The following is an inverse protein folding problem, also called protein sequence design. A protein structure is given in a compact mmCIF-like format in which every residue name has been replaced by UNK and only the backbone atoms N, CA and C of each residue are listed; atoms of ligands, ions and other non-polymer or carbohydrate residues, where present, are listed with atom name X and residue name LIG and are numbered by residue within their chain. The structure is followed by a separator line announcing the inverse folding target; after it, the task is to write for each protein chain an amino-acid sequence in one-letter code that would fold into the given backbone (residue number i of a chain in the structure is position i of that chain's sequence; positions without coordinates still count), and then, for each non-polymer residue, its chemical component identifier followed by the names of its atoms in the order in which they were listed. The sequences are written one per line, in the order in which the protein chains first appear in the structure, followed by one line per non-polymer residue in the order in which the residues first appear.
data_IF_808544726220
#
_entry.id   IF_808544726220
#
_cell.length_a   1.000
_cell.length_b   1.000
_cell.length_c   1.000
_cell.angle_alpha   90.00
_cell.angle_beta   90.00
_cell.angle_gamma   90.00
#
_symmetry.space_group_name_H-M   'P 1'
#
loop_
_entity.id
_entity.type
_entity.pdbx_description
1 polymer ?
#
# COMPACT_ATOMS: atom_id res chain seq x y z
N UNK A 1 11.82 6.17 5.97
CA UNK A 1 13.06 5.92 6.18
C UNK A 1 13.12 4.36 6.66
N UNK A 2 14.18 4.11 6.53
CA UNK A 2 14.49 2.90 6.88
C UNK A 2 14.79 2.46 8.74
N UNK A 3 14.34 1.64 8.90
CA UNK A 3 15.18 1.43 10.92
C UNK A 3 16.26 1.94 11.34
N UNK A 4 17.52 1.34 11.00
CA UNK A 4 18.36 2.26 11.26
C UNK A 4 18.96 3.59 11.18
N UNK A 5 19.01 3.94 9.75
CA UNK A 5 18.91 5.20 9.08
C UNK A 5 18.27 6.00 10.01
N UNK A 6 16.60 5.59 10.47
CA UNK A 6 15.87 6.63 11.50
C UNK A 6 16.13 6.77 12.97
N UNK A 7 16.36 6.14 13.55
CA UNK A 7 17.44 5.73 14.96
C UNK A 7 18.83 6.28 14.55
N UNK A 8 19.64 6.53 13.95
CA UNK A 8 20.78 7.25 13.44
C UNK A 8 20.54 9.05 13.63
N UNK A 9 19.60 9.26 12.97
CA UNK A 9 19.07 10.39 12.54
C UNK A 9 18.15 11.06 13.89
N UNK A 10 17.88 10.45 14.91
CA UNK A 10 16.84 11.00 15.79
C UNK A 10 15.80 10.79 15.47
N UNK A 11 15.27 10.38 14.32
CA UNK A 11 13.77 10.65 13.71
C UNK A 11 13.04 9.38 13.74
N UNK A 12 12.05 10.25 14.46
CA UNK A 12 10.68 8.36 14.74
C UNK A 12 10.76 7.86 13.44
N UNK A 13 10.59 6.50 13.65
CA UNK A 13 10.61 5.51 13.08
C UNK A 13 9.19 5.31 11.74
N UNK A 14 9.45 5.63 10.74
CA UNK A 14 7.81 5.14 10.38
C UNK A 14 7.66 3.78 10.48
N UNK A 15 6.01 3.49 10.53
CA UNK A 15 5.49 2.04 10.71
C UNK A 15 5.26 1.58 9.37
N UNK A 16 5.17 2.36 8.36
CA UNK A 16 5.22 1.98 6.78
C UNK A 16 6.09 1.76 5.99
N UNK A 17 6.73 1.00 5.33
CA UNK A 17 7.75 0.45 4.54
C UNK A 17 8.61 -0.50 5.37
N UNK A 18 8.33 -1.37 6.19
CA UNK A 18 9.01 -2.32 6.65
C UNK A 18 9.30 -3.81 5.74
N UNK A 19 8.95 -3.86 4.90
CA UNK A 19 8.87 -4.91 4.01
C UNK A 19 9.97 -4.37 3.24
N UNK A 20 10.37 -3.33 2.69
CA UNK A 20 11.67 -2.92 2.34
C UNK A 20 12.73 -2.86 2.88
N UNK A 21 12.78 -2.82 4.07
CA UNK A 21 13.77 -3.07 5.48
C UNK A 21 14.24 -4.36 5.08
N UNK A 22 13.03 -5.48 5.41
CA UNK A 22 13.40 -7.13 5.46
C UNK A 22 13.95 -7.25 4.46
N UNK A 23 13.57 -7.03 2.87
CA UNK A 23 13.99 -7.16 1.95
C UNK A 23 15.45 -7.55 1.47
N UNK A 24 16.07 -5.80 1.85
CA UNK A 24 17.30 -4.97 1.80
C UNK A 24 17.98 -5.90 2.50
N UNK A 25 17.54 -6.64 3.91
CA UNK A 25 18.37 -6.92 4.92
C UNK A 25 18.52 -8.79 4.30
N UNK A 26 17.57 -9.05 4.07
CA UNK A 26 17.70 -10.84 3.31
C UNK A 26 18.48 -10.78 1.87
N UNK A 27 18.65 -9.50 0.93
CA UNK A 27 19.51 -9.69 -0.14
C UNK A 27 21.01 -9.16 0.33
N UNK A 28 20.92 -8.80 1.19
CA UNK A 28 22.20 -8.62 2.14
C UNK A 28 23.18 -9.94 3.06
N UNK A 29 22.26 -10.63 3.48
CA UNK A 29 22.31 -12.06 3.91
C UNK A 29 22.33 -13.20 3.14
N UNK A 30 21.95 -13.21 2.11
CA UNK A 30 22.16 -14.32 0.98
C UNK A 30 23.39 -14.07 0.20
N UNK A 31 23.56 -13.24 0.22
CA UNK A 31 25.00 -12.53 -0.85
C UNK A 31 25.98 -11.55 -0.20
N UNK A 32 26.89 -12.31 0.36
CA UNK A 32 27.82 -11.65 0.94
C UNK A 32 29.00 -10.91 0.48
N UNK A 33 28.86 -10.81 -0.90
CA UNK A 33 29.75 -10.35 -1.84
C UNK A 33 29.36 -9.27 -2.65
N UNK A 34 27.51 -8.84 -2.05
CA UNK A 34 27.10 -7.42 -2.60
C UNK A 34 27.15 -6.30 -2.25
N UNK A 35 27.58 -5.31 -1.97
CA UNK A 35 27.89 -4.15 -1.89
C UNK A 35 26.63 -3.78 -1.56
N UNK A 36 25.74 -3.12 -0.71
CA UNK A 36 24.25 -2.49 -0.71
C UNK A 36 24.23 -1.02 -0.46
N UNK A 37 23.78 -0.36 -1.29
CA UNK A 37 23.58 1.50 -0.86
C UNK A 37 22.04 1.25 -1.07
N UNK A 38 21.61 2.60 0.02
CA UNK A 38 20.14 2.85 0.01
C UNK A 38 19.67 4.47 0.12
N UNK A 39 19.21 4.67 -1.18
CA UNK A 39 18.94 5.77 -0.90
C UNK A 39 17.08 6.63 -0.48
N UNK A 40 17.09 7.62 -0.18
CA UNK A 40 15.93 7.96 0.33
C UNK A 40 16.29 9.84 0.21
N UNK A 41 14.61 10.07 0.11
CA UNK A 41 14.69 11.22 0.06
C UNK A 41 13.94 11.93 1.23
N UNK A 42 14.09 13.46 2.23
CA UNK A 42 13.67 13.73 2.91
C UNK A 42 13.58 15.51 3.13
N UNK A 43 12.99 15.88 4.31
CA UNK A 43 12.91 17.40 4.05
C UNK A 43 14.15 18.27 4.53
N UNK A 44 15.41 17.38 4.44
CA UNK A 44 16.77 18.30 4.77
C UNK A 44 17.16 19.49 3.65
N UNK A 45 18.02 19.71 4.45
CA UNK A 45 18.98 20.86 3.39
C UNK A 45 20.08 20.58 2.49
N UNK A 46 21.01 19.43 3.05
CA UNK A 46 22.45 18.69 2.77
C UNK A 46 21.96 17.46 2.78
N UNK A 47 23.08 17.11 2.02
CA UNK A 47 22.93 15.70 1.47
C UNK A 47 23.67 15.20 2.43
N UNK A 48 23.16 13.85 3.17
CA UNK A 48 23.58 13.20 4.54
C UNK A 48 24.10 11.61 4.16
N UNK A 49 25.20 11.27 4.40
CA UNK A 49 25.86 9.80 4.22
C UNK A 49 26.13 9.43 5.55
N UNK A 50 25.83 8.42 5.10
CA UNK A 50 26.02 7.55 6.66
C UNK A 50 26.15 5.83 6.55
N UNK A 51 27.35 5.39 6.78
CA UNK A 51 27.23 3.77 6.56
C UNK A 51 26.81 3.12 8.52
N UNK A 52 25.96 2.17 7.98
CA UNK A 52 25.45 1.28 8.97
C UNK A 52 25.55 -0.04 8.91
N UNK A 53 25.71 -0.98 10.07
CA UNK A 53 25.96 -2.26 9.22
C UNK A 53 26.47 -2.86 8.50
N UNK A 54 27.68 -2.39 7.83
CA UNK A 54 27.83 -2.18 6.36
C UNK A 54 26.97 -2.19 4.82
N UNK A 55 25.32 -1.07 5.29
CA UNK A 55 25.09 -0.69 3.88
C UNK A 55 25.10 0.97 4.07
N UNK A 56 25.52 1.94 2.76
CA UNK A 56 25.74 2.81 2.45
C UNK A 56 24.13 3.50 2.65
N UNK A 57 24.04 4.36 3.37
CA UNK A 57 22.52 4.97 3.24
C UNK A 57 23.09 6.64 2.80
N UNK A 58 21.98 7.18 2.01
CA UNK A 58 22.39 8.29 1.28
C UNK A 58 20.68 9.02 1.99
N UNK A 59 20.95 10.34 2.00
CA UNK A 59 19.61 10.84 2.59
C UNK A 59 19.54 12.10 1.70
N UNK A 60 18.75 12.45 0.78
CA UNK A 60 18.64 13.56 -0.34
C UNK A 60 18.02 14.71 0.20
N UNK A 61 18.45 15.87 0.32
CA UNK A 61 17.51 17.31 0.57
C UNK A 61 16.45 17.49 -0.38
N UNK A 62 15.10 17.93 -0.24
CA UNK A 62 14.21 18.41 -0.35
C UNK A 62 14.60 19.69 -0.58
N UNK A 63 15.30 20.55 -0.05
CA UNK A 63 15.19 21.93 -0.09
C UNK A 63 14.01 22.61 0.22
N UNK A 64 12.97 22.21 1.31
CA UNK A 64 11.76 23.22 1.22
C UNK A 64 10.62 22.64 0.06
N UNK A 65 11.37 21.53 -0.87
CA UNK A 65 10.07 21.51 -2.02
C UNK A 65 9.46 20.31 -1.62
N UNK A 66 8.16 20.03 -2.36
CA UNK A 66 6.82 18.93 -2.25
C UNK A 66 7.56 18.03 -3.19
N UNK A 67 7.68 16.64 -2.51
CA UNK A 67 8.33 15.74 -3.22
C UNK A 67 7.25 15.15 -4.32
N UNK A 68 6.03 15.99 -3.91
CA UNK A 68 5.19 15.19 -5.34
C UNK A 68 5.12 16.40 -6.61
N UNK A 69 6.06 17.17 -6.52
CA UNK A 69 6.51 17.65 -7.81
C UNK A 69 8.00 17.33 -8.38
N UNK A 70 8.06 17.30 -9.27
CA UNK A 70 9.64 17.19 -10.16
C UNK A 70 10.24 18.26 -9.56
N UNK A 71 11.82 17.92 -9.37
CA UNK A 71 12.78 18.65 -8.47
C UNK A 71 14.06 18.55 -9.44
N UNK A 72 14.52 19.10 -10.11
CA UNK A 72 15.52 19.19 -11.17
C UNK A 72 16.60 19.04 -10.45
N UNK A 73 16.91 20.24 -9.00
CA UNK A 73 18.52 19.73 -8.39
C UNK A 73 18.20 18.08 -7.99
N UNK A 74 17.33 17.63 -7.62
CA UNK A 74 17.85 16.08 -7.53
C UNK A 74 18.94 15.15 -8.20
N UNK A 75 18.83 15.64 -9.59
CA UNK A 75 19.53 15.19 -10.43
C UNK A 75 21.11 15.46 -9.90
N UNK A 76 21.02 16.34 -9.76
CA UNK A 76 22.88 16.93 -9.44
C UNK A 76 23.13 15.76 -8.13
N UNK A 77 22.06 15.73 -7.06
CA UNK A 77 22.45 14.75 -6.16
C UNK A 77 22.56 13.32 -6.41
N UNK A 78 21.71 13.09 -7.33
CA UNK A 78 22.10 11.45 -7.40
C UNK A 78 23.22 11.60 -8.51
N UNK A 79 23.48 11.94 -9.47
CA UNK A 79 25.35 12.16 -10.32
C UNK A 79 25.92 11.99 -8.99
N UNK A 80 25.84 12.90 -7.99
CA UNK A 80 26.66 12.37 -6.58
C UNK A 80 26.85 11.19 -6.33
N UNK A 81 25.61 11.14 -5.66
CA UNK A 81 25.28 9.71 -5.16
C UNK A 81 26.20 8.40 -6.33
N UNK A 82 25.87 8.35 -7.70
CA UNK A 82 26.00 7.38 -8.25
C UNK A 82 27.60 7.43 -8.53
N UNK A 83 28.12 8.59 -8.62
CA UNK A 83 29.98 8.88 -8.39
C UNK A 83 30.38 8.05 -7.21
N UNK A 84 29.82 8.70 -6.43
CA UNK A 84 30.32 8.32 -4.83
C UNK A 84 30.16 6.48 -4.94
N UNK A 85 29.01 6.38 -4.96
CA UNK A 85 28.38 4.56 -5.26
C UNK A 85 29.21 3.64 -6.01
N UNK A 86 29.08 4.26 -7.33
CA UNK A 86 29.68 3.64 -8.75
C UNK A 86 28.70 2.20 -8.57
N UNK A 87 27.06 2.25 -8.72
CA UNK A 87 26.26 0.70 -8.57
C UNK A 87 26.67 0.51 -10.45
N UNK A 88 26.12 -0.97 -10.05
CA UNK A 88 26.61 -2.27 -11.40
C UNK A 88 24.51 -1.88 -11.79
N UNK A 89 23.80 -1.60 -11.06
CA UNK A 89 22.17 -1.96 -10.53
C UNK A 89 21.83 -1.04 -10.22
N UNK A 90 20.98 -0.17 -10.70
CA UNK A 90 19.81 0.80 -9.34
C UNK A 90 18.22 0.31 -10.05
N UNK A 91 17.73 -0.53 -7.99
CA UNK A 91 16.23 -0.95 -8.23
C UNK A 91 15.90 0.32 -7.62
N UNK A 92 14.89 1.02 -8.51
CA UNK A 92 13.72 1.80 -7.99
C UNK A 92 12.62 1.59 -7.40
N UNK A 93 12.27 1.50 -6.46
CA UNK A 93 11.07 1.07 -5.55
C UNK A 93 9.59 2.02 -5.77
N UNK A 94 9.04 2.04 -6.64
CA UNK A 94 7.65 2.63 -6.63
C UNK A 94 8.01 3.55 -7.57
N UNK A 95 7.20 4.36 -8.33
CA UNK A 95 6.72 4.98 -8.71
C UNK A 95 5.49 6.38 -9.13
N UNK A 96 5.25 6.29 -7.55
CA UNK A 96 4.12 7.38 -7.52
C UNK A 96 5.05 8.56 -6.53
N UNK A 97 6.29 8.74 -6.94
CA UNK A 97 7.04 9.89 -6.80
C UNK A 97 8.25 10.16 -7.40
N UNK A 98 8.04 11.40 -8.26
CA UNK A 98 9.19 11.63 -9.38
C UNK A 98 10.25 11.82 -8.97
N UNK A 99 10.96 10.96 -7.76
CA UNK A 99 12.92 10.74 -7.39
C UNK A 99 13.42 10.01 -8.75
N UNK A 100 12.45 8.66 -8.57
CA UNK A 100 13.29 7.49 -9.50
C UNK A 100 13.22 8.31 -11.20
N UNK A 101 12.10 9.11 -11.39
CA UNK A 101 12.26 10.00 -13.14
C UNK A 101 13.48 10.90 -12.76
N UNK A 102 14.36 11.60 -11.50
CA UNK A 102 15.29 12.77 -11.76
C UNK A 102 16.23 11.63 -11.78
N UNK A 103 16.55 10.37 -11.02
CA UNK A 103 17.68 9.66 -11.14
C UNK A 103 18.20 8.77 -12.83
N UNK A 104 16.84 8.35 -13.58
CA UNK A 104 17.20 8.15 -14.69
C UNK A 104 16.95 9.10 -15.93
N UNK A 105 17.32 10.71 -15.64
CA UNK A 105 17.17 11.83 -16.44
C UNK A 105 18.87 12.25 -15.95
N UNK A 106 19.22 12.22 -14.55
CA UNK A 106 20.46 12.77 -14.60
C UNK A 106 21.08 11.26 -15.22
N UNK A 107 21.40 10.24 -15.01
CA UNK A 107 22.15 9.39 -15.81
C UNK A 107 21.46 8.03 -16.57
N UNK A 108 21.17 8.57 -17.65
CA UNK A 108 20.61 7.68 -18.76
C UNK A 108 20.89 6.30 -19.00
N UNK A 109 22.17 6.19 -19.45
CA UNK A 109 23.12 5.30 -19.48
C UNK A 109 23.26 3.99 -18.36
N UNK A 110 22.36 4.36 -16.91
CA UNK A 110 22.89 3.65 -16.40
C UNK A 110 21.25 2.38 -15.95
N UNK A 111 21.96 1.40 -15.65
CA UNK A 111 21.00 -0.19 -15.73
C UNK A 111 19.70 -0.07 -14.51
N UNK A 112 18.88 -0.09 -14.71
CA UNK A 112 18.06 0.21 -14.06
C UNK A 112 16.86 -0.94 -13.95
N UNK A 113 16.27 -1.12 -12.55
CA UNK A 113 15.05 -2.04 -12.53
C UNK A 113 13.70 -0.93 -11.78
N UNK A 114 12.54 -0.94 -11.85
CA UNK A 114 11.55 -0.18 -11.44
C UNK A 114 10.39 -1.10 -11.13
N UNK A 115 10.57 -1.63 -9.65
CA UNK A 115 9.11 -2.50 -8.89
C UNK A 115 7.75 -1.18 -8.83
N UNK A 116 6.87 -1.99 -9.07
CA UNK A 116 5.19 -1.51 -9.19
C UNK A 116 4.81 -2.06 -7.87
N UNK A 117 4.72 -0.45 -7.23
CA UNK A 117 3.75 -0.93 -6.14
C UNK A 117 2.64 -0.40 -6.50
N UNK A 118 1.92 0.52 -6.55
CA UNK A 118 1.12 1.09 -7.92
C UNK A 118 0.99 1.94 -8.28
N UNK A 119 0.15 2.28 -9.62
CA UNK A 119 -0.08 3.06 -10.78
C UNK A 119 -0.52 4.69 -10.55
N UNK A 120 0.12 5.48 -9.77
CA UNK A 120 -0.56 6.42 -9.66
C UNK A 120 -1.49 6.94 -10.65
N UNK A 121 -1.41 7.30 -12.06
CA UNK A 121 -1.24 7.40 -13.44
C UNK A 121 -3.05 6.75 -13.46
N UNK A 122 -3.26 5.34 -13.40
CA UNK A 122 -4.45 4.61 -13.22
C UNK A 122 -5.10 4.85 -11.79
N UNK A 123 -4.26 4.95 -10.47
CA UNK A 123 -5.04 5.13 -9.72
C UNK A 123 -6.10 6.46 -9.18
N UNK A 124 -5.39 7.55 -10.04
CA UNK A 124 -5.77 9.16 -10.60
C UNK A 124 -7.39 8.78 -11.24
N UNK A 125 -8.17 7.74 -11.79
CA UNK A 125 -8.85 7.32 -12.34
C UNK A 125 -9.87 7.17 -11.47
N UNK A 126 -9.82 6.41 -10.34
CA UNK A 126 -10.80 5.73 -9.31
C UNK A 126 -10.28 6.67 -7.90
N UNK A 127 -9.55 8.18 -7.56
CA UNK A 127 -9.55 8.70 -6.39
C UNK A 127 -10.38 8.82 -5.97
N UNK A 128 -11.93 9.22 -6.39
CA UNK A 128 -13.23 10.05 -5.95
C UNK A 128 -14.25 8.57 -6.06
N UNK A 129 -14.11 7.28 -6.47
CA UNK A 129 -15.02 6.95 -6.52
C UNK A 129 -15.99 6.10 -5.60
N UNK A 130 -17.12 6.34 -5.32
CA UNK A 130 -17.85 5.98 -4.79
C UNK A 130 -18.54 7.15 -4.05
N UNK A 131 -17.94 8.52 -4.17
CA UNK A 131 -18.01 10.06 -3.52
C UNK A 131 -18.59 10.91 -4.35
N UNK A 132 -19.87 11.39 -4.79
CA UNK A 132 -20.19 12.57 -5.83
C UNK A 132 -19.97 13.78 -5.24
N UNK A 133 -19.96 14.79 -6.85
CA UNK A 133 -19.58 15.96 -6.63
C UNK A 133 -20.15 16.64 -6.07
N UNK A 134 -21.36 16.62 -5.58
CA UNK A 134 -22.63 16.91 -4.89
C UNK A 134 -21.74 17.12 -2.94
N UNK A 135 -21.13 15.40 -3.12
CA UNK A 135 -21.10 15.20 -1.46
C UNK A 135 -19.58 15.80 -1.36
N UNK A 136 -18.37 15.81 -2.17
CA UNK A 136 -16.90 16.90 -2.22
C UNK A 136 -17.66 18.21 -1.96
N UNK A 137 -18.26 19.02 -2.78
CA UNK A 137 -18.43 20.33 -2.57
C UNK A 137 -19.18 20.56 -1.22
N UNK A 138 -20.05 19.67 -0.71
CA UNK A 138 -21.07 19.55 0.59
C UNK A 138 -20.37 19.65 2.14
N UNK A 139 -19.04 18.97 1.56
CA UNK A 139 -17.96 18.91 2.50
C UNK A 139 -16.88 19.35 3.05
N UNK A 140 -16.69 20.10 1.95
CA UNK A 140 -15.40 21.18 2.05
C UNK A 140 -15.16 22.03 3.41
N UNK A 141 -14.13 21.93 4.07
CA UNK A 141 -13.98 22.59 5.19
C UNK A 141 -12.54 23.43 4.95
N UNK A 142 -12.18 24.40 6.48
CA UNK A 142 -11.59 25.26 6.04
C UNK A 142 -9.59 25.08 6.02
N UNK A 143 -9.80 23.75 6.54
CA UNK A 143 -8.33 22.54 6.33
C UNK A 143 -8.56 22.23 4.98
N UNK A 144 -9.51 21.84 4.12
CA UNK A 144 -9.39 21.63 2.89
C UNK A 144 -8.74 23.14 1.58
N UNK A 145 -9.08 24.20 2.48
CA UNK A 145 -9.51 25.30 1.59
C UNK A 145 -7.71 25.72 1.87
N UNK A 146 -7.38 25.29 2.80
CA UNK A 146 -5.73 25.49 2.78
C UNK A 146 -4.46 24.68 2.34
N UNK A 147 -4.97 23.08 2.48
CA UNK A 147 -4.03 21.96 2.61
C UNK A 147 -4.78 21.53 1.26
N UNK A 148 -5.99 21.51 0.48
CA UNK A 148 -6.54 20.95 -0.45
C UNK A 148 -7.45 20.13 -0.36
N UNK A 149 -8.35 19.60 -0.87
CA UNK A 149 -9.72 19.08 -1.20
C UNK A 149 -9.58 17.45 -2.14
N UNK A 150 -10.31 17.09 -1.83
CA UNK A 150 -10.39 16.02 -2.58
C UNK A 150 -9.71 16.01 -4.02
N UNK A 151 -10.61 16.94 -4.57
CA UNK A 151 -10.25 17.40 -6.08
C UNK A 151 -8.95 17.72 -6.49
N UNK A 152 -8.20 18.60 -5.24
CA UNK A 152 -6.72 18.63 -5.35
C UNK A 152 -6.01 17.40 -5.35
N UNK A 153 -6.20 16.53 -4.62
CA UNK A 153 -5.71 15.30 -4.57
C UNK A 153 -5.92 14.15 -5.58
N UNK A 154 -7.24 14.17 -6.31
CA UNK A 154 -7.41 13.75 -7.26
C UNK A 154 -6.27 14.19 -8.71
N UNK A 155 -6.14 15.75 -8.55
CA UNK A 155 -4.98 16.60 -9.47
C UNK A 155 -3.81 16.60 -9.31
N UNK A 156 -3.35 15.92 -8.20
CA UNK A 156 -2.03 16.09 -7.50
C UNK A 156 -2.09 14.18 -8.04
N UNK A 157 -2.84 13.16 -8.36
CA UNK A 157 -2.42 12.17 -8.56
C UNK A 157 -2.00 12.09 -10.03
N UNK A 158 -3.33 12.93 -10.90
CA UNK A 158 -2.85 12.93 -12.34
C UNK A 158 -1.48 13.70 -12.72
N UNK A 159 -1.44 14.69 -11.58
CA UNK A 159 0.53 15.22 -12.11
C UNK A 159 1.46 14.37 -11.76
N UNK A 160 1.54 13.59 -10.77
CA UNK A 160 2.14 12.80 -10.42
C UNK A 160 2.13 11.46 -11.24
N UNK A 161 1.14 11.03 -12.36
CA UNK A 161 0.98 10.12 -13.41
C UNK A 161 1.68 10.91 -14.38
N UNK A 162 2.22 12.33 -14.49
CA UNK A 162 2.79 12.51 -15.95
C UNK A 162 3.78 11.86 -15.60
N UNK A 163 4.74 12.45 -14.69
CA UNK A 163 5.93 11.81 -14.28
C UNK A 163 6.23 10.15 -14.32
N UNK A 164 5.26 9.32 -13.40
CA UNK A 164 5.04 8.09 -13.77
C UNK A 164 5.58 7.86 -15.26
N UNK A 165 4.89 8.09 -16.10
CA UNK A 165 4.55 7.96 -17.49
C UNK A 165 6.20 7.60 -17.96
N UNK A 166 6.44 9.54 -17.70
CA UNK A 166 8.02 9.48 -18.47
C UNK A 166 9.13 8.59 -17.77
N UNK A 167 8.73 8.09 -16.55
CA UNK A 167 9.96 7.27 -15.83
C UNK A 167 9.74 5.82 -16.83
N UNK A 168 8.53 5.37 -16.88
CA UNK A 168 7.95 4.13 -17.42
C UNK A 168 9.03 4.25 -18.94
N UNK A 169 8.59 4.99 -19.02
CA UNK A 169 9.16 5.53 -20.94
C UNK A 169 10.46 5.12 -21.35
N UNK A 170 11.38 5.28 -20.12
CA UNK A 170 12.89 5.77 -20.04
C UNK A 170 13.27 4.31 -19.44
N UNK A 171 12.88 3.24 -19.12
CA UNK A 171 14.08 1.97 -17.99
C UNK A 171 13.05 1.04 -19.29
N UNK A 172 14.12 0.09 -18.96
CA UNK A 172 13.91 -1.24 -19.85
C UNK A 172 13.30 -2.80 -19.09
N UNK A 173 13.32 -2.40 -17.74
CA UNK A 173 13.02 -3.55 -16.86
C UNK A 173 12.24 -2.81 -15.89
N UNK A 174 11.29 -3.29 -15.49
CA UNK A 174 10.36 -3.07 -14.48
C UNK A 174 9.88 -4.65 -13.69
N UNK A 175 9.63 -4.72 -12.12
CA UNK A 175 9.33 -5.94 -11.98
C UNK A 175 7.42 -5.56 -11.27
N UNK A 176 6.58 -6.30 -11.65
CA UNK A 176 5.55 -6.61 -10.78
C UNK A 176 5.08 -7.43 -10.78
N UNK A 177 3.44 -7.45 -10.64
CA UNK A 177 3.03 -8.70 -9.38
C UNK A 177 1.54 -9.35 -10.06
N UNK A 178 1.02 -8.70 -10.69
CA UNK A 178 0.06 -9.03 -11.44
C UNK A 178 -0.46 -8.15 -12.59
N UNK A 179 -1.70 -9.24 -13.42
CA UNK A 179 -1.97 -8.95 -14.47
C UNK A 179 -2.05 -7.82 -14.73
N UNK A 180 -2.61 -6.77 -13.89
CA UNK A 180 -3.45 -5.75 -14.07
C UNK A 180 -2.18 -4.61 -14.04
N UNK A 181 -1.28 -4.91 -13.20
CA UNK A 181 0.48 -3.53 -13.64
C UNK A 181 1.12 -4.62 -14.92
N UNK A 182 0.85 -5.23 -15.21
CA UNK A 182 1.33 -5.99 -16.50
C UNK A 182 0.53 -5.12 -17.68
N UNK A 183 -0.53 -5.23 -17.64
CA UNK A 183 -1.04 -4.67 -19.00
C UNK A 183 -1.03 -3.30 -18.95
N UNK A 184 -1.03 -3.00 -18.04
CA UNK A 184 -1.00 -0.94 -17.45
C UNK A 184 0.99 -0.71 -18.03
N UNK A 185 1.50 -1.26 -17.97
CA UNK A 185 3.32 -1.10 -17.80
C UNK A 185 3.02 -1.20 -19.35
N UNK A 186 2.66 -2.23 -19.92
CA UNK A 186 2.80 -2.99 -21.74
C UNK A 186 1.72 -1.42 -21.87
N UNK A 187 0.92 -1.33 -21.93
CA UNK A 187 0.54 0.03 -22.78
C UNK A 187 1.27 0.97 -22.28
N UNK A 188 1.93 1.34 -21.54
CA UNK A 188 2.73 2.80 -21.53
C UNK A 188 3.66 2.77 -22.36
N UNK A 189 4.61 1.41 -22.26
CA UNK A 189 5.94 1.20 -22.79
C UNK A 189 6.04 -0.66 -23.43
N UNK A 190 4.98 -0.77 -25.00
CA UNK A 190 5.29 -1.84 -24.94
C UNK A 190 6.80 -2.94 -25.02
N UNK A 191 7.98 -1.87 -25.46
CA UNK A 191 9.06 -3.08 -25.64
C UNK A 191 9.54 -3.39 -23.93
N UNK A 192 9.15 -2.94 -22.75
CA UNK A 192 9.55 -2.95 -21.62
C UNK A 192 9.51 -4.30 -21.15
N UNK A 193 10.34 -4.45 -20.48
CA UNK A 193 11.03 -6.24 -20.13
C UNK A 193 10.23 -6.27 -18.84
N UNK A 194 9.10 -6.94 -18.84
CA UNK A 194 8.28 -6.89 -17.69
C UNK A 194 8.58 -8.39 -16.68
N UNK A 195 9.13 -8.26 -15.44
CA UNK A 195 9.78 -9.15 -14.64
C UNK A 195 8.56 -9.33 -13.33
N UNK A 196 7.66 -10.75 -13.59
CA UNK A 196 7.18 -11.19 -12.36
C UNK A 196 8.09 -11.71 -11.25
N UNK A 197 7.44 -11.13 -10.08
CA UNK A 197 8.53 -11.04 -8.97
C UNK A 197 7.39 -10.66 -7.87
N UNK A 198 6.80 -11.53 -6.77
CA UNK A 198 6.19 -10.83 -5.30
C UNK A 198 6.94 -10.96 -4.37
N UNK A 199 6.01 -9.64 -3.13
CA UNK A 199 6.55 -9.63 -2.20
C UNK A 199 6.73 -10.53 -1.09
N UNK A 200 7.60 -10.34 -0.15
CA UNK A 200 7.69 -11.18 0.77
C UNK A 200 6.72 -10.37 1.91
N UNK A 201 5.96 -11.03 2.69
CA UNK A 201 5.17 -10.43 3.94
C UNK A 201 5.67 -10.54 5.37
N UNK A 202 5.60 -9.61 6.19
CA UNK A 202 6.19 -9.54 7.34
C UNK A 202 6.26 -10.77 8.27
N UNK A 203 7.29 -10.42 8.92
CA UNK A 203 7.39 -12.24 9.29
C UNK A 203 6.20 -12.40 10.09
N UNK A 204 5.83 -11.89 11.10
CA UNK A 204 4.98 -12.22 12.06
C UNK A 204 3.52 -13.30 11.28
N UNK A 205 3.12 -12.79 10.25
CA UNK A 205 2.17 -13.20 9.47
C UNK A 205 2.68 -14.73 9.01
N UNK A 206 3.27 -15.13 9.40
CA UNK A 206 3.95 -16.69 8.73
C UNK A 206 3.87 -17.67 10.05
N UNK A 207 3.59 -17.14 10.97
CA UNK A 207 4.34 -17.62 12.67
C UNK A 207 2.61 -17.95 13.32
N UNK A 208 1.50 -17.52 12.47
CA UNK A 208 0.10 -17.87 13.22
C UNK A 208 -0.81 -17.92 12.59
N UNK A 209 -1.89 -18.75 12.75
CA UNK A 209 -3.06 -19.15 11.86
C UNK A 209 -4.81 -18.89 12.69
N UNK A 210 -5.47 -18.26 11.82
CA UNK A 210 -7.07 -17.73 12.51
C UNK A 210 -7.40 -19.09 12.70
N UNK A 211 -8.46 -19.26 13.90
CA UNK A 211 -9.44 -19.80 13.88
C UNK A 211 -10.71 -19.32 14.41
N UNK A 212 -12.42 -19.97 13.56
CA UNK A 212 -12.96 -19.35 13.91
C UNK A 212 -13.46 -19.52 15.85
N UNK A 213 -12.78 -20.15 16.45
CA UNK A 213 -13.17 -21.08 17.91
C UNK A 213 -12.52 -19.26 18.60
N UNK A 214 -11.08 -18.72 18.43
CA UNK A 214 -10.93 -17.99 19.27
C UNK A 214 -11.18 -16.51 18.23
N UNK A 215 -11.57 -16.07 17.07
CA UNK A 215 -12.10 -15.07 16.67
C UNK A 215 -13.72 -14.69 17.28
N UNK A 216 -13.37 -13.13 17.75
CA UNK A 216 -14.43 -12.54 17.98
C UNK A 216 -15.85 -12.40 16.63
N UNK A 217 -16.68 -12.80 17.09
CA UNK A 217 -17.78 -13.60 15.84
C UNK A 217 -18.71 -11.95 15.91
N UNK A 218 -18.72 -11.83 14.61
CA UNK A 218 -19.70 -10.68 13.51
C UNK A 218 -18.98 -9.75 13.94
N UNK A 219 -17.35 -9.94 13.30
CA UNK A 219 -16.25 -8.77 13.22
C UNK A 219 -15.55 -8.50 12.36
N UNK A 220 -15.35 -7.39 11.62
CA UNK A 220 -14.71 -6.51 10.57
C UNK A 220 -13.53 -6.19 10.94
N UNK A 221 -12.62 -6.52 10.05
CA UNK A 221 -11.27 -6.03 9.98
C UNK A 221 -11.09 -4.86 8.91
N UNK A 222 -10.46 -3.93 9.11
CA UNK A 222 -10.11 -2.88 7.33
C UNK A 222 -8.78 -2.31 7.74
N UNK A 223 -7.56 -2.43 7.47
CA UNK A 223 -6.41 -1.79 7.77
C UNK A 223 -6.34 -0.54 7.61
N UNK A 224 -7.02 0.68 7.02
CA UNK A 224 -7.11 2.07 6.18
C UNK A 224 -8.33 2.31 6.28
N UNK A 225 -8.57 3.18 6.82
CA UNK A 225 -9.92 4.35 6.40
C UNK A 225 -9.19 5.98 5.79
N UNK A 226 -8.48 6.03 6.03
CA UNK A 226 -7.66 7.45 5.87
C UNK A 226 -8.19 8.39 4.54
N UNK A 227 -8.53 7.90 3.24
CA UNK A 227 -9.00 8.33 2.18
C UNK A 227 -9.74 7.18 1.31
N UNK A 228 -10.10 7.94 0.23
CA UNK A 228 -11.30 7.80 -0.42
C UNK A 228 -10.87 6.26 -0.92
N UNK A 229 -9.47 6.32 -1.49
CA UNK A 229 -9.37 4.68 -2.38
C UNK A 229 -9.39 3.67 -1.56
N UNK A 230 -9.34 3.92 -0.42
CA UNK A 230 -9.56 2.56 0.37
C UNK A 230 -10.86 2.58 0.85
N UNK A 231 -11.87 3.03 0.32
CA UNK A 231 -13.49 1.97 0.21
C UNK A 231 -14.18 2.43 1.78
N UNK A 232 -13.68 2.77 2.47
CA UNK A 232 -14.04 2.56 4.11
C UNK A 232 -15.49 3.28 4.17
N UNK A 233 -16.06 4.28 2.80
CA UNK A 233 -17.36 4.62 2.65
C UNK A 233 -18.39 3.38 2.39
N UNK A 234 -17.58 2.50 1.33
CA UNK A 234 -18.70 1.57 1.25
C UNK A 234 -18.87 0.83 1.81
N UNK A 235 -17.88 0.32 2.93
CA UNK A 235 -18.51 -0.51 4.27
C UNK A 235 -19.37 0.12 5.19
N UNK A 236 -19.19 1.25 5.47
CA UNK A 236 -20.50 2.18 6.48
C UNK A 236 -21.92 2.14 5.43
N UNK A 237 -22.04 2.29 3.92
CA UNK A 237 -23.15 1.94 2.98
C UNK A 237 -23.48 0.63 3.64
N UNK A 238 -22.78 -0.52 3.70
CA UNK A 238 -23.28 -1.78 3.50
C UNK A 238 -23.75 -2.23 4.84
N UNK A 239 -23.34 -1.67 5.84
CA UNK A 239 -23.27 -1.10 7.28
C UNK A 239 -25.20 -1.73 7.88
N UNK A 240 -25.64 -0.74 7.18
CA UNK A 240 -26.63 -0.95 7.62
C UNK A 240 -27.77 -2.15 7.36
N UNK A 241 -27.41 -2.69 6.00
CA UNK A 241 -28.03 -4.03 5.60
C UNK A 241 -27.40 -5.17 6.60
N UNK A 242 -26.22 -5.34 7.02
CA UNK A 242 -25.48 -5.80 7.85
C UNK A 242 -25.92 -6.05 9.08
N UNK A 243 -25.94 -4.51 10.03
CA UNK A 243 -26.59 -4.99 11.29
C UNK A 243 -28.27 -5.29 11.30
N UNK A 244 -29.01 -5.18 10.22
CA UNK A 244 -30.14 -6.08 10.12
C UNK A 244 -30.54 -7.36 10.39
N UNK A 245 -29.16 -8.32 10.12
CA UNK A 245 -29.10 -9.52 10.65
C UNK A 245 -28.38 -9.58 11.38
N UNK A 246 -27.30 -9.02 11.58
CA UNK A 246 -25.93 -9.11 12.68
C UNK A 246 -26.25 -7.93 13.57
N UNK A 247 -27.07 -7.71 14.59
CA UNK A 247 -26.87 -6.44 15.40
C UNK A 247 -25.63 -6.54 16.42
N UNK A 248 -25.02 -7.01 16.64
CA UNK A 248 -23.67 -7.45 17.40
C UNK A 248 -22.71 -6.93 16.65
N UNK A 249 -22.73 -7.19 14.96
CA UNK A 249 -21.91 -6.67 14.41
C UNK A 249 -20.59 -5.08 14.93
N UNK A 250 -19.35 -5.43 14.89
CA UNK A 250 -18.25 -4.24 14.82
C UNK A 250 -17.36 -4.74 13.88
N UNK A 251 -17.09 -3.12 13.52
CA UNK A 251 -15.57 -3.01 12.54
C UNK A 251 -14.64 -2.32 13.16
N UNK A 252 -13.60 -3.25 12.84
CA UNK A 252 -12.06 -2.55 13.61
C UNK A 252 -11.34 -1.99 12.97
N UNK A 253 -11.16 -0.87 12.75
CA UNK A 253 -10.47 0.39 12.05
C UNK A 253 -8.92 0.36 12.37
N UNK A 254 -7.79 -0.33 11.21
CA UNK A 254 -6.25 -0.09 11.60
C UNK A 254 -6.62 1.94 11.32
N UNK A 255 -5.09 2.45 11.94
CA UNK A 255 -4.57 3.87 11.40
C UNK A 255 -5.36 4.78 12.45
N UNK A 256 -5.06 5.91 11.71
CA UNK A 256 -5.56 6.78 12.84
C UNK A 256 -7.57 7.42 13.04
N UNK A 257 -7.75 7.82 13.92
CA UNK A 257 -9.13 8.11 14.02
C UNK A 257 -9.61 9.14 13.50
N UNK A 258 -9.80 9.15 11.78
CA UNK A 258 -10.30 10.43 11.12
C UNK A 258 -11.14 11.17 11.68
N UNK A 259 -12.35 10.82 12.41
CA UNK A 259 -13.68 11.50 12.66
C UNK A 259 -13.40 11.49 14.27
N UNK A 260 -12.41 11.94 15.04
CA UNK A 260 -11.69 12.32 16.06
C UNK A 260 -12.55 14.18 16.60
N UNK A 261 -12.89 14.33 17.43
CA UNK A 261 -12.94 15.41 17.94
C UNK A 261 -12.79 15.54 19.80
N UNK A 262 -11.56 15.08 19.83
CA UNK A 262 -11.25 14.42 21.36
C UNK A 262 -10.15 15.95 21.49
N UNK A 263 -9.76 16.63 20.02
CA UNK A 263 -8.89 17.56 20.75
C UNK A 263 -8.84 18.87 19.56
N UNK A 264 -9.32 19.85 19.68
CA UNK A 264 -9.85 20.99 19.26
C UNK A 264 -8.76 21.54 17.54
N UNK A 265 -7.73 20.36 17.43
CA UNK A 265 -6.91 20.59 16.62
C UNK A 265 -7.30 19.29 15.86
N UNK A 266 -8.03 18.16 16.26
CA UNK A 266 -8.42 17.34 15.27
C UNK A 266 -10.05 17.80 14.92
N UNK A 267 -10.26 18.87 15.25
CA UNK A 267 -11.76 19.31 14.43
C UNK A 267 -10.81 20.37 13.59
N UNK A 268 -9.65 21.26 13.74
CA UNK A 268 -9.36 22.03 12.54
C UNK A 268 -8.74 21.57 11.55
N UNK A 269 -7.88 20.30 11.90
CA UNK A 269 -7.21 19.44 10.76
C UNK A 269 -8.07 18.46 10.08
N UNK A 270 -9.85 18.75 10.28
CA UNK A 270 -10.98 17.53 9.73
C UNK A 270 -10.56 17.48 8.18
N UNK A 271 -10.05 17.15 7.45
CA UNK A 271 -10.68 16.93 5.75
C UNK A 271 -12.01 16.77 5.83
N UNK A 272 -12.64 17.18 4.19
CA UNK A 272 -13.70 17.25 3.92
C UNK A 272 -14.27 15.39 3.76
N UNK A 273 -13.25 14.37 3.14
CA UNK A 273 -13.75 13.18 3.39
C UNK A 273 -14.14 12.87 5.47
N UNK A 274 -13.29 13.08 5.79
CA UNK A 274 -13.43 12.60 7.28
C UNK A 274 -15.11 13.45 8.19
N UNK A 275 -15.13 14.79 7.02
CA UNK A 275 -16.35 15.58 7.17
C UNK A 275 -17.62 14.35 7.06
N UNK A 276 -17.00 13.73 5.68
CA UNK A 276 -18.38 12.85 4.94
C UNK A 276 -18.68 11.91 5.69
N UNK A 277 -17.41 11.50 6.46
CA UNK A 277 -17.58 9.99 7.29
C UNK A 277 -18.66 10.01 8.39
N UNK A 278 -17.97 11.23 9.03
CA UNK A 278 -18.59 11.71 10.29
C UNK A 278 -20.15 11.92 9.73
N UNK A 279 -20.60 12.86 8.93
CA UNK A 279 -22.19 13.34 8.68
C UNK A 279 -22.25 11.60 8.51
N UNK A 280 -21.91 10.90 7.82
CA UNK A 280 -23.11 9.31 7.26
C UNK A 280 -22.64 8.81 8.44
N UNK A 281 -22.31 8.60 9.07
CA UNK A 281 -21.96 7.78 11.07
C UNK A 281 -23.02 8.11 11.59
N UNK A 282 -23.47 9.71 11.89
CA UNK A 282 -24.13 10.02 12.72
C UNK A 282 -25.46 9.92 12.12
N UNK A 283 -25.79 10.00 10.61
CA UNK A 283 -26.94 10.15 10.09
C UNK A 283 -27.57 8.99 9.92
N UNK A 284 -26.90 7.67 9.93
CA UNK A 284 -26.96 6.02 10.10
C UNK A 284 -27.04 5.67 11.41
N UNK A 285 -26.63 6.10 12.58
CA UNK A 285 -26.57 6.25 14.39
C UNK A 285 -25.80 5.11 14.31
N UNK A 286 -24.47 5.13 13.17
CA UNK A 286 -23.16 3.52 13.04
C UNK A 286 -22.17 3.96 13.87
N UNK A 287 -22.23 4.60 15.06
CA UNK A 287 -20.94 5.06 15.66
C UNK A 287 -20.86 4.11 16.86
N UNK A 288 -21.50 3.02 17.57
CA UNK A 288 -21.72 2.14 18.32
C UNK A 288 -21.14 0.62 17.60
N UNK A 289 -20.61 0.66 16.33
CA UNK A 289 -20.52 -0.30 15.53
C UNK A 289 -18.89 -0.13 14.99
N UNK A 290 -18.26 0.72 15.29
CA UNK A 290 -17.07 1.16 14.77
C UNK A 290 -15.99 1.92 15.42
N UNK A 291 -14.80 0.84 15.65
CA UNK A 291 -13.66 0.96 16.76
C UNK A 291 -12.81 1.49 15.85
N UNK A 292 -12.04 2.97 16.09
CA UNK A 292 -10.70 2.71 15.73
C UNK A 292 -9.52 2.31 16.73
N UNK A 293 -8.54 1.32 16.10
CA UNK A 293 -7.86 0.60 17.26
C UNK A 293 -6.47 1.88 16.98
N UNK A 294 -6.05 3.25 16.39
CA UNK A 294 -4.88 3.60 16.19
C UNK A 294 -4.33 3.22 15.05
N UNK A 295 -3.21 3.34 15.21
CA UNK A 295 -1.67 3.09 14.55
C UNK A 295 -1.29 1.34 14.71
N UNK A 296 -1.31 0.58 14.08
CA UNK A 296 -0.90 -0.69 15.14
C UNK A 296 0.75 -1.11 14.73
N UNK A 297 1.53 -1.65 14.97
CA UNK A 297 2.59 -2.46 14.15
C UNK A 297 1.93 -3.58 14.25
N UNK A 298 3.43 -4.38 13.47
CA UNK A 298 3.45 -5.70 12.88
C UNK A 298 2.07 -6.97 13.93
N UNK A 299 3.06 -6.88 15.48
CA UNK A 299 2.37 -7.71 16.05
C UNK A 299 0.92 -7.70 16.13
N UNK A 300 0.89 -6.33 16.67
CA UNK A 300 -0.78 -5.55 17.00
C UNK A 300 -1.31 -5.85 15.83
N UNK A 301 -1.18 -5.70 14.41
CA UNK A 301 -1.76 -5.95 12.95
C UNK A 301 -2.57 -7.22 13.57
N UNK A 302 -1.14 -8.28 13.37
CA UNK A 302 -1.72 -9.79 13.10
C UNK A 302 -2.86 -9.84 14.76
N UNK A 303 -2.75 -9.47 15.64
CA UNK A 303 -3.11 -9.50 16.62
C UNK A 303 -4.73 -9.82 16.35
N UNK A 304 -5.34 -8.01 15.48
CA UNK A 304 -6.53 -7.82 15.19
C UNK A 304 -6.65 -8.79 13.63
N UNK A 305 -5.82 -8.93 12.92
CA UNK A 305 -6.57 -9.94 12.24
C UNK A 305 -7.32 -11.27 12.71
N UNK A 306 -6.55 -11.68 13.14
CA UNK A 306 -6.89 -13.11 14.25
C UNK A 306 -7.98 -13.16 15.15
N UNK A 307 -8.01 -11.79 15.70
CA UNK A 307 -8.81 -11.86 16.60
C UNK A 307 -10.46 -10.91 15.22
N UNK A 308 -10.52 -10.72 13.96
CA UNK A 308 -11.39 -10.44 13.91
C UNK A 308 -12.06 -11.74 12.93
N UNK A 309 -13.49 -11.48 12.60
CA UNK A 309 -14.20 -12.74 12.05
C UNK A 309 -13.74 -12.71 10.50
N UNK A 310 -13.71 -11.63 9.81
CA UNK A 310 -13.74 -11.48 8.15
C UNK A 310 -12.60 -10.05 8.58
N UNK A 311 -11.97 -10.63 6.94
CA UNK A 311 -10.68 -9.33 7.05
C UNK A 311 -11.38 -8.53 5.47
N UNK A 312 -11.81 -7.44 5.40
CA UNK A 312 -12.29 -6.95 4.69
C UNK A 312 -11.53 -5.75 3.41
N UNK A 313 -11.02 -5.78 2.20
CA UNK A 313 -10.51 -4.97 1.38
C UNK A 313 -11.27 -4.16 0.46
N UNK A 314 -12.45 -3.65 0.54
CA UNK A 314 -13.23 -2.77 0.30
C UNK A 314 -12.70 -1.20 -1.42
N UNK A 315 -11.12 -1.39 -1.30
CA UNK A 315 -10.54 -0.41 -1.97
C UNK A 315 -11.20 -0.27 -3.57
N UNK A 316 -11.40 1.59 -3.73
CA UNK A 316 -11.56 1.12 -5.47
C UNK A 316 -10.68 0.77 -6.25
N UNK A 317 -9.34 0.97 -6.06
CA UNK A 317 -8.23 0.48 -7.02
C UNK A 317 -7.21 -0.38 -6.05
N UNK A 318 -6.56 -1.49 -6.59
CA UNK A 318 -5.43 -2.09 -5.76
C UNK A 318 -4.62 -2.59 -6.52
N UNK A 319 -3.22 -2.50 -6.27
CA UNK A 319 -2.60 -3.76 -7.28
C UNK A 319 -2.19 -5.23 -6.10
N UNK A 320 -1.61 -5.61 -6.01
CA UNK A 320 -1.52 -6.61 -5.10
C UNK A 320 -1.14 -6.08 -3.82
N UNK A 321 -1.90 -6.03 -3.29
CA UNK A 321 -2.47 -5.91 -1.56
C UNK A 321 -1.87 -6.75 -0.50
N UNK A 322 -1.20 -6.15 -0.01
CA UNK A 322 -0.18 -6.72 1.15
C UNK A 322 -0.93 -7.26 2.67
N UNK A 323 -2.32 -6.31 2.69
CA UNK A 323 -2.95 -6.63 3.38
C UNK A 323 -4.25 -7.56 3.34
N UNK A 324 -3.99 -7.88 2.21
CA UNK A 324 -4.90 -8.76 1.77
C UNK A 324 -4.44 -10.39 1.75
N UNK A 325 -2.78 -9.80 1.33
CA UNK A 325 -2.04 -11.30 1.18
C UNK A 325 -1.88 -11.73 3.02
N UNK A 326 -1.27 -10.78 3.87
CA UNK A 326 -1.54 -10.87 5.42
C UNK A 326 -2.67 -11.65 5.92
N UNK A 327 -4.15 -11.04 5.65
CA UNK A 327 -4.69 -11.93 5.88
C UNK A 327 -5.31 -13.54 5.66
N UNK A 328 -5.03 -13.60 3.72
CA UNK A 328 -4.58 -14.99 3.26
C UNK A 328 -4.00 -15.64 4.18
N UNK A 329 -2.85 -15.32 4.18
CA UNK A 329 -1.62 -16.02 4.60
C UNK A 329 -2.05 -16.78 6.31
N UNK A 330 -2.66 -15.66 7.51
CA UNK A 330 -3.10 -16.37 8.20
C UNK A 330 -4.58 -17.39 8.66
N UNK A 331 -4.83 -16.97 6.98
CA UNK A 331 -5.97 -17.87 7.07
C UNK A 331 -7.62 -16.92 7.63
N UNK A 332 -7.40 -16.03 7.69
CA UNK A 332 -8.79 -15.48 7.78
C UNK A 332 -10.06 -14.83 6.78
N UNK A 333 -10.69 -15.25 6.66
CA UNK A 333 -11.82 -15.15 5.59
C UNK A 333 -12.11 -13.86 5.09
N UNK A 334 -11.58 -13.67 3.57
CA UNK A 334 -11.21 -12.45 2.76
C UNK A 334 -12.33 -12.00 1.68
N UNK A 335 -12.89 -11.12 1.91
CA UNK A 335 -13.85 -9.96 0.94
C UNK A 335 -12.65 -9.20 0.23
N UNK A 336 -12.82 -8.84 -0.84
CA UNK A 336 -11.73 -7.84 -1.49
C UNK A 336 -13.25 -7.15 -2.97
N UNK A 337 -12.97 -5.73 -2.93
CA UNK A 337 -13.55 -5.36 -4.07
C UNK A 337 -12.82 -5.79 -5.86
N UNK A 338 -13.63 -6.50 -6.62
CA UNK A 338 -13.37 -6.99 -8.00
C UNK A 338 -12.62 -5.56 -8.65
N UNK A 339 -11.19 -4.89 -8.32
CA UNK A 339 -10.56 -4.43 -9.05
C UNK A 339 -8.79 -4.20 -8.97
N UNK A 340 -8.77 -3.69 -9.96
CA UNK A 340 -6.79 -3.92 -10.24
C UNK A 340 -6.33 -5.16 -10.46
N UNK A 341 -5.44 -5.85 -9.41
CA UNK A 341 -4.67 -6.99 -9.50
C UNK A 341 -5.63 -7.30 -8.57
N UNK A 342 -7.12 -7.22 -7.76
CA UNK A 342 -7.43 -8.56 -6.58
C UNK A 342 -8.05 -9.72 -7.43
N UNK A 343 -8.14 -9.65 -8.46
CA UNK A 343 -8.58 -11.12 -9.43
C UNK A 343 -7.24 -12.19 -9.24
N UNK A 344 -5.96 -11.37 -9.20
CA UNK A 344 -4.48 -12.35 -9.21
C UNK A 344 -4.59 -12.81 -7.92
N UNK A 345 -5.00 -12.10 -6.77
CA UNK A 345 -4.75 -12.80 -5.18
C UNK A 345 -6.09 -13.38 -4.79
N UNK A 346 -7.37 -13.48 -5.15
CA UNK A 346 -8.58 -14.47 -5.26
C UNK A 346 -8.75 -14.85 -6.61
N UNK A 347 -7.86 -15.97 -7.06
CA UNK A 347 -8.07 -16.77 -7.92
C UNK A 347 -9.27 -17.70 -8.12
N UNK A 348 -9.40 -18.45 -6.81
CA UNK A 348 -10.50 -19.30 -6.29
C UNK A 348 -11.50 -19.07 -5.20
N UNK A 349 -12.28 -19.49 -5.27
CA UNK A 349 -13.54 -18.77 -4.10
C UNK A 349 -13.03 -19.21 -2.36
N UNK A 350 -12.15 -20.23 -2.44
CA UNK A 350 -11.24 -20.87 -1.35
C UNK A 350 -10.82 -19.41 -1.00
N UNK A 351 -9.81 -18.59 -1.42
CA UNK A 351 -9.34 -17.97 -1.34
C UNK A 351 -10.10 -16.55 -0.96
N UNK A 352 -11.68 -15.93 -0.90
CA UNK A 352 -12.25 -15.44 -0.58
C UNK A 352 -13.44 -14.72 -1.65
N UNK A 353 -14.24 -13.90 -1.26
CA UNK A 353 -15.35 -13.33 -2.39
C UNK A 353 -14.98 -12.15 -2.56
N UNK A 354 -14.93 -12.42 -4.12
CA UNK A 354 -15.12 -10.81 -5.04
C UNK A 354 -15.94 -10.38 -5.20
N UNK A 355 -16.20 -8.85 -5.16
CA UNK A 355 -17.56 -8.11 -5.16
C UNK A 355 -17.35 -6.82 -6.21
N UNK A 356 -18.43 -6.51 -6.46
CA UNK A 356 -18.36 -4.54 -7.69
C UNK A 356 -17.83 -4.04 -6.19
N UNK A 357 -17.19 -3.02 -6.57
CA UNK A 357 -16.47 -2.00 -6.16
C UNK A 357 -18.39 -0.92 -5.83
N UNK A 358 -18.94 -0.92 -6.42
CA UNK A 358 -20.18 -0.04 -6.84
C UNK A 358 -21.30 -0.50 -6.18
N UNK A 359 -21.31 -2.15 -5.70
CA UNK A 359 -22.41 -2.79 -5.69
C UNK A 359 -22.55 -2.63 -3.70
N UNK A 360 -22.98 -2.31 -3.12
CA UNK A 360 -22.74 -2.34 -1.88
C UNK A 360 -23.51 -3.45 -0.56
N UNK A 361 -24.19 -3.24 -1.36
CA UNK A 361 -25.82 -4.68 -1.66
C UNK A 361 -25.17 -5.92 -1.64
N UNK A 362 -24.38 -6.45 -2.36
CA UNK A 362 -23.47 -7.40 -2.86
C UNK A 362 -22.08 -7.54 -1.71
N UNK A 363 -21.66 -6.40 -1.13
CA UNK A 363 -20.71 -5.95 -0.24
C UNK A 363 -21.18 -6.86 1.16
N UNK A 364 -22.64 -6.37 1.16
CA UNK A 364 -23.50 -6.69 2.42
C UNK A 364 -23.61 -8.23 2.72
N UNK A 365 -23.98 -8.68 1.51
CA UNK A 365 -24.50 -10.09 1.26
C UNK A 365 -23.40 -11.00 1.54
N UNK A 366 -22.33 -11.03 0.78
CA UNK A 366 -20.75 -11.14 0.77
C UNK A 366 -20.22 -11.86 2.47
N UNK A 367 -20.68 -10.30 3.92
CA UNK A 367 -20.10 -10.38 4.64
C UNK A 367 -20.94 -11.22 5.65
N UNK A 368 -22.72 -11.41 5.42
CA UNK A 368 -23.80 -12.02 6.15
C UNK A 368 -22.96 -13.79 5.35
N UNK A 369 -22.66 -14.01 4.37
CA UNK A 369 -22.72 -15.21 4.15
C UNK A 369 -21.26 -15.98 4.41
N UNK A 370 -20.49 -14.98 4.66
CA UNK A 370 -19.17 -15.48 5.41
C UNK A 370 -19.37 -15.71 6.87
N UNK A 371 -20.47 -14.18 7.51
CA UNK A 371 -20.38 -14.92 8.99
C UNK A 371 -21.53 -16.11 9.11
N UNK A 372 -21.84 -16.71 8.41
CA UNK A 372 -23.03 -17.74 8.41
C UNK A 372 -21.95 -19.13 8.21
N UNK A 373 -20.96 -18.84 7.28
CA UNK A 373 -20.03 -19.99 7.12
C UNK A 373 -18.56 -20.14 7.44
N UNK A 374 -18.66 -19.02 8.68
CA UNK A 374 -16.97 -19.09 8.92
C UNK A 374 -16.93 -20.02 10.12
N UNK A 375 -17.91 -20.61 10.53
CA UNK A 375 -17.49 -21.93 11.54
C UNK A 375 -17.03 -23.18 10.73
N UNK A 376 -17.64 -23.15 9.42
CA UNK A 376 -17.11 -24.49 8.82
C UNK A 376 -15.84 -24.06 7.71
N UNK A 377 -15.36 -22.80 8.03
CA UNK A 377 -14.68 -22.33 7.32
C UNK A 377 -12.91 -22.93 6.48
N UNK A 378 -12.89 -23.64 5.46
CA UNK A 378 -11.52 -24.37 5.23
C UNK A 378 -10.58 -23.27 4.77
N UNK A 379 -9.68 -23.17 5.48
CA UNK A 379 -8.27 -22.30 5.04
C UNK A 379 -7.51 -22.76 4.97
N UNK A 380 -7.42 -23.70 4.30
CA UNK A 380 -6.27 -24.83 4.00
C UNK A 380 -5.52 -24.57 2.79
N UNK A 381 -6.76 -24.55 1.53
CA UNK A 381 -6.14 -23.65 0.10
C UNK A 381 -5.98 -22.36 0.23
N UNK A 382 -6.49 -21.86 0.61
CA UNK A 382 -5.82 -20.41 0.65
C UNK A 382 -4.54 -19.56 1.32
N UNK A 383 -4.24 -20.73 2.22
CA UNK A 383 -3.37 -20.60 3.00
C UNK A 383 -2.08 -20.71 2.05
N UNK A 384 -2.04 -22.13 1.71
CA UNK A 384 -1.26 -22.78 0.44
C UNK A 384 -1.06 -21.94 -0.48
N UNK A 385 -1.83 -21.61 -1.37
CA UNK A 385 -1.63 -20.25 -2.77
C UNK A 385 -0.86 -18.76 -1.61
N UNK A 386 -1.45 -18.56 -1.08
CA UNK A 386 -0.78 -17.44 0.30
C UNK A 386 0.79 -17.66 0.20
N UNK A 387 0.94 -18.67 0.91
CA UNK A 387 2.69 -19.05 1.50
C UNK A 387 3.27 -19.74 0.02
N UNK A 388 2.76 -20.11 -0.87
CA UNK A 388 3.14 -19.89 -1.98
C UNK A 388 3.43 -18.61 -2.83
N UNK A 389 2.86 -17.89 -3.04
CA UNK A 389 2.78 -16.29 -3.04
C UNK A 389 3.95 -15.25 -2.48
N UNK A 390 3.96 -16.05 -1.31
CA UNK A 390 4.77 -14.91 -0.42
C UNK A 390 5.75 -15.77 0.40
N UNK A 391 6.35 -16.53 -0.36
CA UNK A 391 7.09 -17.70 0.12
C UNK A 391 8.80 -16.57 -0.07
N UNK A 392 9.23 -16.26 1.17
CA UNK A 392 10.51 -15.62 1.41
C UNK A 392 11.49 -15.98 0.28
N UNK A 393 11.96 -17.08 0.03
CA UNK A 393 12.81 -18.01 -0.19
C UNK A 393 12.95 -17.68 -1.84
N UNK A 394 12.22 -18.05 -2.11
CA UNK A 394 11.87 -18.38 -3.63
C UNK A 394 11.67 -16.93 -3.96
N UNK A 395 10.77 -15.86 -3.53
CA UNK A 395 10.84 -14.41 -4.12
C UNK A 395 12.23 -13.72 -4.03
N UNK A 396 13.03 -14.13 -2.75
CA UNK A 396 14.42 -13.79 -2.81
C UNK A 396 15.25 -14.24 -3.89
N UNK A 397 15.04 -15.24 -4.33
CA UNK A 397 15.99 -16.34 -5.17
C UNK A 397 15.63 -15.47 -6.67
N UNK A 398 14.38 -15.15 -6.88
CA UNK A 398 13.83 -14.73 -7.89
C UNK A 398 13.90 -13.56 -7.99
N UNK A 399 14.39 -12.07 -7.01
CA UNK A 399 14.49 -10.96 -7.19
C UNK A 399 16.34 -11.22 -7.84
N UNK A 400 16.99 -12.15 -7.02
CA UNK A 400 18.54 -12.21 -7.37
C UNK A 400 18.52 -12.96 -9.14
N UNK A 401 17.81 -13.61 -9.49
CA UNK A 401 17.53 -13.45 -10.94
C UNK A 401 17.70 -12.91 -11.99
N UNK A 402 16.26 -12.18 -11.67
CA UNK A 402 16.57 -10.61 -12.36
C UNK A 402 17.10 -9.94 -12.23
N UNK A 403 17.99 -9.48 -11.14
CA UNK A 403 19.41 -8.37 -11.23
C UNK A 403 20.50 -9.50 -12.10
N UNK A 404 20.62 -10.61 -11.69
CA UNK A 404 21.61 -11.25 -12.78
C UNK A 404 21.60 -11.05 -14.17
N UNK A 405 20.24 -11.61 -14.46
CA UNK A 405 19.87 -11.26 -15.69
C UNK A 405 20.39 -10.05 -16.16
N UNK A 406 19.45 -8.52 -15.73
CA UNK A 406 19.83 -7.52 -16.10
C UNK A 406 21.39 -6.94 -16.47
N UNK A 407 21.92 -7.50 -15.11
CA UNK A 407 23.44 -7.54 -15.20
C UNK A 407 23.97 -8.24 -16.24
N UNK A 408 23.75 -9.07 -17.23
CA UNK A 408 24.16 -9.84 -18.23
C UNK A 408 23.78 -9.73 -19.71
N UNK A 409 22.71 -8.79 -19.61
CA UNK A 409 22.10 -8.27 -21.14
C UNK A 409 22.83 -6.92 -21.60
N UNK A 410 24.02 -6.74 -21.17
CA UNK A 410 25.13 -6.06 -21.81
C UNK A 410 26.70 -6.74 -21.86
#
# INVERSE_FOLDING_TARGET
MMPPLSESLGIKTSIGGGWMYSSAKKLKESNTSLELAIATIYPESQLIVKEIEGVKYYVLPLNGKKNTKYNKHLENYWKIVHEDFKPDLVHIHGTEYPHGLAYVKALPNSKVVVSIQGLVSICARYYNNGITFKEILQNITLYDVIKGNLLQGKKSFVKRGVYERDLLTRVEHVIGRTSWDYAHVKAINPPINYHFCNETLRKEFYQHQWSYDTCEKHTLFLTQAGYPLKGFLQILKALPFIINRYPDTKIYVAGANIISDKTWKDKLKRTGYAKLIKRFIKKYKLSQYIIFTGPLDEKNMCLYYLKSNIFVCPSSIENSSNSLGEAQLLGVPCIASFVGGAADMIPTEACGILYRFEEVEMLAEAICTLFEKSQNFDNTEMRKISALRHDADKNQARLNDIYNNILQDF
#
